data_IF_296728787959
#
_entry.id   IF_296728787959
#
_cell.length_a   1.000
_cell.length_b   1.000
_cell.length_c   1.000
_cell.angle_alpha   90.00
_cell.angle_beta   90.00
_cell.angle_gamma   90.00
#
_symmetry.space_group_name_H-M   'P 1'
#
loop_
_entity.id
_entity.type
_entity.pdbx_description
1 polymer ?
#
# COMPACT_ATOMS: atom_id res chain seq x y z
N UNK A 1 -18.17 0.23 5.37
CA UNK A 1 -16.94 0.32 4.42
C UNK A 1 -15.59 1.03 4.47
N UNK A 2 -15.11 0.41 5.88
CA UNK A 2 -13.53 1.16 5.73
C UNK A 2 -12.65 -0.38 4.81
N UNK A 3 -13.14 -1.23 4.83
CA UNK A 3 -12.00 -2.23 3.61
C UNK A 3 -12.41 -2.14 2.64
N UNK A 4 -13.26 -1.84 1.83
CA UNK A 4 -13.49 -1.28 0.50
C UNK A 4 -12.46 -0.33 0.21
N UNK A 5 -12.67 1.40 1.26
CA UNK A 5 -11.25 2.57 1.07
C UNK A 5 -10.33 1.97 1.01
N UNK A 6 -9.81 1.36 1.95
CA UNK A 6 -8.55 0.52 2.22
C UNK A 6 -8.14 -0.20 1.26
N UNK A 7 -8.61 -0.91 0.46
CA UNK A 7 -8.58 -0.86 -1.16
C UNK A 7 -7.90 -0.49 -1.84
N UNK A 8 -8.64 0.43 -1.85
CA UNK A 8 -9.29 1.57 -3.28
C UNK A 8 -8.06 2.59 -3.09
N UNK A 9 -7.44 2.96 -1.45
CA UNK A 9 -6.15 3.47 -1.39
C UNK A 9 -5.32 2.71 -1.80
N UNK A 10 -5.09 1.73 -1.07
CA UNK A 10 -4.14 1.27 -1.45
C UNK A 10 -3.23 0.62 -3.27
N UNK A 11 -4.36 0.45 -4.04
CA UNK A 11 -4.17 1.15 -5.47
C UNK A 11 -3.75 2.12 -5.56
N UNK A 12 -4.50 3.27 -5.26
CA UNK A 12 -4.28 4.99 -5.78
C UNK A 12 -2.67 4.92 -4.91
N UNK A 13 -2.16 4.73 -4.33
CA UNK A 13 -0.67 4.27 -3.38
C UNK A 13 -0.08 3.62 -4.27
N UNK A 14 -0.10 2.52 -4.88
CA UNK A 14 0.81 1.65 -5.85
C UNK A 14 0.75 2.16 -6.91
N UNK A 15 0.04 2.88 -7.64
CA UNK A 15 0.10 3.38 -9.15
C UNK A 15 0.21 4.91 -9.22
N UNK A 16 -0.58 6.03 -8.32
CA UNK A 16 -0.39 7.34 -8.81
C UNK A 16 0.98 7.46 -7.56
N UNK A 17 1.10 6.95 -6.32
CA UNK A 17 2.13 7.47 -5.37
C UNK A 17 0.99 8.55 -4.46
N UNK A 18 1.23 8.82 -3.12
CA UNK A 18 0.64 9.44 -2.40
C UNK A 18 1.47 9.93 -1.07
N UNK A 19 1.22 11.81 -1.03
CA UNK A 19 2.15 12.01 0.44
C UNK A 19 3.98 11.85 0.13
N UNK A 20 3.68 10.90 0.64
CA UNK A 20 5.38 10.68 1.21
C UNK A 20 5.79 9.02 0.34
N UNK A 21 5.02 8.03 -0.47
CA UNK A 21 5.33 7.02 -0.89
C UNK A 21 4.67 6.63 -2.90
N UNK A 22 5.17 5.99 -2.99
CA UNK A 22 4.57 5.84 -4.34
C UNK A 22 5.58 4.96 -5.09
N UNK A 23 5.55 4.70 -6.62
CA UNK A 23 6.04 4.09 -7.42
C UNK A 23 7.48 4.12 -7.31
N UNK A 24 8.59 2.75 -7.82
CA UNK A 24 9.80 2.54 -7.27
C UNK A 24 10.67 3.75 -8.17
N UNK A 25 9.61 4.64 -9.69
CA UNK A 25 10.31 5.81 -10.55
C UNK A 25 9.90 6.73 -10.41
N UNK A 26 9.32 7.16 -9.32
CA UNK A 26 8.59 8.17 -8.72
C UNK A 26 9.06 9.17 -7.74
N UNK A 27 9.69 10.40 -7.98
CA UNK A 27 10.18 11.30 -6.59
C UNK A 27 9.28 11.73 -5.60
N UNK A 28 9.21 11.45 -4.47
CA UNK A 28 8.98 11.50 -3.58
C UNK A 28 9.44 12.15 -2.24
N UNK A 29 10.73 13.13 -2.73
CA UNK A 29 11.31 14.24 -2.11
C UNK A 29 10.42 15.34 -1.87
N UNK A 30 9.28 15.79 -2.31
CA UNK A 30 8.39 16.65 -1.80
C UNK A 30 7.63 16.12 -0.90
N UNK A 31 7.59 16.83 0.07
CA UNK A 31 6.49 16.54 0.65
C UNK A 31 5.27 17.32 0.73
N UNK A 32 4.42 16.59 -0.62
CA UNK A 32 2.78 17.31 -0.67
C UNK A 32 2.14 17.29 0.53
N UNK A 33 0.88 17.97 0.26
CA UNK A 33 -0.37 18.42 1.33
C UNK A 33 -0.78 16.69 1.57
N UNK A 34 -1.70 16.31 2.25
CA UNK A 34 -2.14 15.54 3.10
C UNK A 34 -2.97 15.15 2.13
N UNK A 35 -3.75 13.50 1.62
CA UNK A 35 -4.10 12.87 0.82
C UNK A 35 -5.47 13.67 1.10
N UNK A 36 -6.33 14.23 0.00
CA UNK A 36 -7.87 14.63 0.00
C UNK A 36 -8.82 13.86 -0.51
N UNK A 37 -8.19 12.22 -1.02
CA UNK A 37 -9.12 11.54 -1.80
C UNK A 37 -9.32 9.87 -0.78
N UNK A 38 -8.42 10.09 0.43
CA UNK A 38 -8.36 9.02 1.45
C UNK A 38 -8.06 9.14 2.37
N UNK A 39 -8.90 9.12 3.51
CA UNK A 39 -8.76 9.60 5.23
C UNK A 39 -7.52 8.55 5.79
N UNK A 40 -7.96 7.19 4.84
CA UNK A 40 -7.01 5.87 5.14
C UNK A 40 -5.96 6.22 4.67
N UNK A 41 -5.35 6.96 4.21
CA UNK A 41 -3.87 6.54 3.27
C UNK A 41 -2.58 7.26 4.02
N UNK A 42 -3.09 8.01 4.47
CA UNK A 42 -1.78 8.11 5.94
C UNK A 42 -1.35 6.89 6.98
N UNK A 43 -2.32 6.20 7.06
CA UNK A 43 -2.47 4.92 7.65
C UNK A 43 -2.04 4.02 6.97
N UNK A 44 -2.13 4.09 5.46
CA UNK A 44 -1.80 2.54 4.65
C UNK A 44 0.01 3.29 4.35
N UNK A 45 0.41 4.50 4.06
CA UNK A 45 1.60 5.14 3.78
C UNK A 45 2.15 4.16 4.87
N UNK A 46 2.08 4.99 6.13
CA UNK A 46 3.24 4.39 7.42
C UNK A 46 3.03 2.90 7.29
N UNK A 47 2.05 1.76 6.57
CA UNK A 47 2.07 0.79 6.68
C UNK A 47 3.41 0.11 5.45
N UNK A 48 3.02 0.88 4.53
CA UNK A 48 4.16 0.63 3.40
C UNK A 48 5.52 0.73 3.80
N UNK A 49 5.48 2.08 4.94
CA UNK A 49 6.95 2.54 5.01
C UNK A 49 7.61 1.33 5.60
N UNK A 50 6.89 1.03 7.11
CA UNK A 50 7.16 0.48 7.97
C UNK A 50 8.15 -1.23 7.45
N UNK A 51 6.97 -1.88 6.27
CA UNK A 51 6.98 -2.89 5.57
C UNK A 51 8.39 -3.14 4.70
N UNK A 52 8.79 -1.82 4.14
CA UNK A 52 9.60 -1.41 3.36
C UNK A 52 11.15 -1.72 4.32
N UNK A 53 11.09 -0.79 5.46
CA UNK A 53 12.26 -1.25 6.06
C UNK A 53 12.24 -1.98 7.07
N UNK A 54 11.36 -3.18 7.56
CA UNK A 54 11.26 -4.07 8.39
C UNK A 54 12.19 -4.96 8.11
N UNK A 55 13.02 -5.31 9.15
CA UNK A 55 13.87 -6.63 8.41
C UNK A 55 13.11 -8.06 8.96
N UNK A 56 12.09 -7.71 9.68
CA UNK A 56 11.39 -9.05 10.05
C UNK A 56 10.31 -9.79 9.32
N UNK A 57 10.26 -9.17 8.45
CA UNK A 57 9.21 -9.04 7.17
C UNK A 57 8.66 -10.18 6.61
N UNK A 58 9.68 -11.01 6.47
CA UNK A 58 9.75 -12.12 5.92
C UNK A 58 9.64 -13.22 6.63
N UNK A 59 10.32 -13.70 7.55
CA UNK A 59 10.40 -14.34 9.26
C UNK A 59 8.96 -14.45 9.80
N UNK A 60 8.11 -13.57 9.37
CA UNK A 60 6.72 -13.65 9.99
C UNK A 60 6.74 -13.08 11.45
N UNK A 61 7.25 -12.24 12.15
CA UNK A 61 7.58 -11.71 13.52
C UNK A 61 7.09 -10.70 13.22
N UNK A 62 6.79 -10.30 12.59
CA UNK A 62 5.74 -8.58 12.98
C UNK A 62 4.84 -8.52 12.56
N UNK A 63 3.60 -8.16 13.29
CA UNK A 63 2.59 -8.11 13.00
C UNK A 63 2.03 -7.00 11.95
N UNK A 64 2.92 -5.88 11.67
CA UNK A 64 2.59 -4.79 11.40
C UNK A 64 2.90 -5.74 9.68
N UNK A 65 3.85 -6.04 9.25
CA UNK A 65 4.29 -6.61 8.23
C UNK A 65 3.28 -7.50 7.62
N UNK A 66 2.37 -8.63 8.95
CA UNK A 66 1.35 -9.69 8.60
C UNK A 66 0.15 -9.09 8.10
N UNK A 67 -0.22 -7.80 8.97
CA UNK A 67 -1.47 -7.31 8.05
C UNK A 67 -1.05 -6.90 6.77
N UNK A 68 0.47 -6.28 5.96
CA UNK A 68 0.25 -5.73 5.61
C UNK A 68 0.41 -6.35 3.98
N UNK A 69 0.90 -7.73 4.59
CA UNK A 69 1.26 -9.05 3.47
C UNK A 69 -0.75 -9.83 3.52
N UNK A 70 -1.37 -9.77 4.51
CA UNK A 70 -3.14 -10.07 4.26
C UNK A 70 -3.72 -8.94 3.13
N UNK A 71 -2.91 -7.23 3.26
CA UNK A 71 -4.20 -6.45 2.70
C UNK A 71 -3.81 -6.96 0.94
N UNK A 72 -2.65 -7.27 0.88
CA UNK A 72 -2.45 -7.05 -0.42
C UNK A 72 -2.72 -8.57 -1.25
N UNK A 73 -2.42 -9.92 -0.26
CA UNK A 73 -3.50 -11.15 -0.65
C UNK A 73 -4.54 -10.73 -1.05
N UNK A 74 -5.59 -9.95 0.00
CA UNK A 74 -6.76 -9.69 -0.13
C UNK A 74 -7.27 -8.92 -1.67
N UNK A 75 -6.23 -8.18 -1.69
CA UNK A 75 -6.24 -7.22 -3.02
C UNK A 75 -6.61 -7.82 -3.98
N UNK A 76 -5.38 -9.03 -4.19
CA UNK A 76 -5.32 -10.17 -5.25
C UNK A 76 -6.14 -11.03 -5.55
N UNK A 77 -6.64 -11.28 -4.46
CA UNK A 77 -8.38 -12.18 -4.49
C UNK A 77 -9.64 -11.63 -4.80
N UNK A 78 -9.45 -10.50 -4.92
CA UNK A 78 -10.44 -9.62 -5.34
C UNK A 78 -10.11 -8.51 -6.70
N UNK A 79 -9.20 -8.82 -7.15
CA UNK A 79 -8.36 -7.56 -8.52
C UNK A 79 -9.00 -8.41 -9.93
N UNK A 80 -9.76 -7.73 -10.73
CA UNK A 80 -10.30 -8.21 -11.90
C UNK A 80 -9.08 -8.13 -13.02
N UNK A 81 -8.57 -7.20 -12.95
CA UNK A 81 -7.14 -6.82 -13.54
C UNK A 81 -5.51 -7.23 -13.02
N UNK A 82 -5.26 -8.17 -12.67
CA UNK A 82 -3.94 -8.58 -12.02
C UNK A 82 -2.84 -8.22 -12.75
N UNK A 83 -2.82 -8.38 -14.80
CA UNK A 83 -1.47 -7.87 -15.85
C UNK A 83 -1.23 -6.62 -15.35
N UNK A 84 -2.61 -5.09 -15.37
CA UNK A 84 -2.14 -4.35 -15.00
C UNK A 84 -1.73 -3.83 -13.90
N UNK A 85 -2.47 -4.43 -12.55
CA UNK A 85 -2.41 -3.84 -11.43
C UNK A 85 -0.67 -3.79 -10.82
N UNK A 86 -0.64 -2.76 -9.89
CA UNK A 86 0.62 -2.09 -9.48
C UNK A 86 0.66 -2.52 -7.81
N UNK A 87 -0.46 -3.29 -7.12
CA UNK A 87 -0.26 -3.77 -5.90
C UNK A 87 0.94 -4.92 -5.66
N UNK A 88 1.36 -4.99 -4.91
CA UNK A 88 2.34 -5.46 -4.86
C UNK A 88 1.50 -7.24 -4.19
N UNK A 89 2.09 -8.54 -4.71
CA UNK A 89 1.55 -9.33 -4.96
C UNK A 89 -0.14 -9.59 -5.73
N UNK A 90 -0.32 -8.75 -6.29
CA UNK A 90 -1.92 -8.89 -7.18
C UNK A 90 -0.95 -9.53 -8.49
N UNK A 91 -0.96 -10.73 -8.89
CA UNK A 91 -0.18 -11.79 -10.02
C UNK A 91 -0.92 -13.21 -9.68
#
# INVERSE_FOLDING_TARGET
MQLSEAMECLEHICSEGCTSVGPCNMDTSQRKAACSKFATCHGLQLLIIHFAACKKRVKGGCSRCSRMWQLFRLHSSICDQPEECRVPLCQ
#
